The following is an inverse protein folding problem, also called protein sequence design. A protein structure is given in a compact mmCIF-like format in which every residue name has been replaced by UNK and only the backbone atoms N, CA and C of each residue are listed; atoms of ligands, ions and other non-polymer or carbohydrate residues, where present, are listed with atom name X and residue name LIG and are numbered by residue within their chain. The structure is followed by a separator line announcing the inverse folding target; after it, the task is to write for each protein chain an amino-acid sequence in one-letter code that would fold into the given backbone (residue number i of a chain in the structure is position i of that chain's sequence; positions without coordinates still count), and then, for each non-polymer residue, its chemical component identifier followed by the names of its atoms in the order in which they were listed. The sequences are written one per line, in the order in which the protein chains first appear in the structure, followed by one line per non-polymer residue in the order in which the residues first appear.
data_IF_000327472879
#
_entry.id   IF_000327472879
#
_cell.length_a   1.000
_cell.length_b   1.000
_cell.length_c   1.000
_cell.angle_alpha   90.00
_cell.angle_beta   90.00
_cell.angle_gamma   90.00
#
_symmetry.space_group_name_H-M   'P 1'
#
loop_
_entity.id
_entity.type
_entity.pdbx_description
1 polymer ?
#
# COMPACT_ATOMS: atom_id res chain seq x y z
N UNK A 1 26.46 31.41 -5.04
CA UNK A 1 25.90 30.51 -4.11
C UNK A 1 25.29 29.24 -4.88
N UNK A 2 26.17 28.26 -5.25
CA UNK A 2 25.97 27.00 -6.43
C UNK A 2 23.94 26.18 -5.83
N UNK A 3 23.49 25.92 -6.83
CA UNK A 3 22.30 25.38 -6.85
C UNK A 3 22.64 23.84 -7.14
N UNK A 4 23.41 23.28 -6.66
CA UNK A 4 24.27 22.14 -6.92
C UNK A 4 23.97 21.27 -5.58
N UNK A 5 23.24 20.18 -5.42
CA UNK A 5 23.16 18.68 -4.80
C UNK A 5 21.90 18.81 -3.88
N UNK A 6 20.77 19.80 -4.26
CA UNK A 6 19.33 19.65 -3.17
C UNK A 6 18.60 18.18 -3.10
N UNK A 7 19.04 16.92 -4.35
CA UNK A 7 18.89 15.72 -4.00
C UNK A 7 19.65 14.34 -4.88
N UNK A 8 20.21 13.92 -3.98
CA UNK A 8 20.64 12.45 -4.30
C UNK A 8 20.40 11.92 -2.85
N UNK A 9 19.19 10.79 -3.33
CA UNK A 9 19.00 9.58 -2.02
C UNK A 9 18.33 9.62 -1.46
N UNK A 10 16.99 10.29 -1.12
CA UNK A 10 16.01 9.88 -0.05
C UNK A 10 15.46 8.52 -0.08
N UNK A 11 16.43 7.65 0.64
CA UNK A 11 16.40 6.31 0.42
C UNK A 11 14.32 5.98 0.87
N UNK A 12 13.68 5.78 0.20
CA UNK A 12 12.10 5.93 0.14
C UNK A 12 12.49 3.69 0.89
N UNK A 13 11.36 3.54 1.78
CA UNK A 13 11.00 2.46 2.10
C UNK A 13 9.80 1.70 0.82
N UNK A 14 10.44 0.44 0.98
CA UNK A 14 9.10 -0.15 -0.05
C UNK A 14 8.50 -0.95 0.85
N UNK A 15 7.35 -1.72 0.72
CA UNK A 15 6.69 -2.49 1.33
C UNK A 15 5.49 -2.86 0.94
N UNK A 16 5.41 -4.45 0.91
CA UNK A 16 4.41 -5.24 0.46
C UNK A 16 3.62 -5.68 1.24
N UNK A 17 1.95 -5.08 1.46
CA UNK A 17 1.54 -5.60 2.76
C UNK A 17 0.29 -6.42 2.15
N UNK A 18 0.58 -7.94 2.70
CA UNK A 18 -1.07 -8.39 2.63
C UNK A 18 -1.74 -8.35 3.99
N UNK A 19 -3.42 -8.46 3.18
CA UNK A 19 -4.53 -7.90 4.28
C UNK A 19 -5.20 -8.63 4.05
N UNK A 20 -5.95 -9.44 5.47
CA UNK A 20 -6.96 -10.04 5.74
C UNK A 20 -8.09 -9.51 6.47
N UNK A 21 -9.06 -9.35 5.54
CA UNK A 21 -10.25 -8.56 5.55
C UNK A 21 -11.63 -9.80 6.03
N UNK A 22 -12.68 -8.37 6.74
CA UNK A 22 -13.98 -8.81 6.86
C UNK A 22 -14.69 -8.87 5.52
N UNK A 23 -14.99 -9.98 4.61
CA UNK A 23 -15.74 -9.61 3.44
C UNK A 23 -16.71 -8.76 3.24
N UNK A 24 -17.19 -8.78 4.38
CA UNK A 24 -18.62 -7.45 4.37
C UNK A 24 -18.45 -6.39 4.10
N UNK A 25 -16.75 -6.19 4.43
CA UNK A 25 -16.23 -4.67 4.26
C UNK A 25 -15.64 -4.57 3.25
N UNK A 26 -15.02 -5.70 2.53
CA UNK A 26 -13.81 -5.83 1.52
C UNK A 26 -13.99 -4.38 0.76
N UNK A 27 -14.99 -3.64 0.00
CA UNK A 27 -15.21 -2.48 -0.81
C UNK A 27 -14.92 -1.22 0.70
N UNK A 28 -15.31 -1.34 1.58
CA UNK A 28 -14.97 -0.41 2.19
C UNK A 28 -13.38 -0.23 2.43
N UNK A 29 -12.35 -1.37 2.99
CA UNK A 29 -11.22 -1.00 2.98
C UNK A 29 -10.85 -0.85 1.81
N UNK A 30 -10.92 -1.47 1.02
CA UNK A 30 -10.62 -0.82 -0.93
C UNK A 30 -10.58 0.62 -0.59
N UNK A 31 -11.61 0.92 -0.61
CA UNK A 31 -12.04 2.63 -0.46
C UNK A 31 -10.86 3.45 0.47
N UNK A 32 -11.21 2.66 1.56
CA UNK A 32 -9.66 3.51 2.34
C UNK A 32 -8.32 3.55 2.40
N UNK A 33 -7.77 2.37 1.65
CA UNK A 33 -6.58 2.16 1.05
C UNK A 33 -6.18 2.94 0.33
N UNK A 34 -7.39 3.35 -0.86
CA UNK A 34 -7.00 3.89 -2.24
C UNK A 34 -6.90 5.48 -1.74
N UNK A 35 -7.30 6.18 -0.29
CA UNK A 35 -7.08 7.21 0.29
C UNK A 35 -6.00 7.22 0.88
N UNK A 36 -5.08 6.34 1.41
CA UNK A 36 -3.84 6.80 1.83
C UNK A 36 -2.81 6.89 0.75
N UNK A 37 -2.00 8.56 0.71
CA UNK A 37 -0.89 8.47 -0.07
C UNK A 37 0.50 7.70 -0.04
N UNK A 38 0.55 6.99 1.31
CA UNK A 38 1.35 5.96 0.54
C UNK A 38 1.01 4.60 0.45
N UNK A 39 0.04 4.77 0.30
CA UNK A 39 -0.56 3.40 -0.87
C UNK A 39 -0.38 3.24 -1.64
N UNK A 40 0.79 3.21 -3.11
CA UNK A 40 0.61 3.19 -4.40
C UNK A 40 -0.51 2.13 -5.03
N UNK A 41 -0.34 1.16 -4.67
CA UNK A 41 -1.29 -0.14 -5.17
C UNK A 41 -1.79 -0.86 -4.48
N UNK A 42 -3.24 -1.18 -4.81
CA UNK A 42 -3.90 -1.89 -4.24
C UNK A 42 -4.24 -2.85 -5.28
N UNK A 43 -4.65 -4.33 -5.14
CA UNK A 43 -4.78 -5.62 -5.51
C UNK A 43 -5.75 -6.37 -4.92
N UNK A 44 -7.09 -6.95 -5.45
CA UNK A 44 -7.64 -7.73 -4.82
C UNK A 44 -7.22 -9.16 -5.68
N UNK A 45 -6.89 -10.10 -4.63
CA UNK A 45 -6.11 -11.04 -4.80
C UNK A 45 -6.76 -12.08 -4.34
N UNK A 46 -7.07 -13.42 -5.39
CA UNK A 46 -7.78 -15.03 -4.91
C UNK A 46 -6.75 -15.84 -3.58
N UNK A 47 -6.28 -15.00 -3.19
CA UNK A 47 -5.24 -16.12 -2.10
C UNK A 47 -5.24 -16.31 -0.71
N UNK A 48 -4.61 -16.39 -0.06
CA UNK A 48 -4.38 -16.65 1.29
C UNK A 48 -5.03 -15.45 2.05
N UNK A 49 -4.63 -14.16 1.47
CA UNK A 49 -5.20 -12.52 1.62
C UNK A 49 -5.99 -12.55 0.53
N UNK A 50 -6.94 -11.54 1.23
CA UNK A 50 -8.05 -10.67 0.56
C UNK A 50 -7.59 -9.48 -0.77
N UNK A 51 -6.30 -8.76 0.08
CA UNK A 51 -5.66 -7.73 -0.88
C UNK A 51 -4.60 -7.67 -0.75
N UNK A 52 -3.87 -7.84 -1.47
CA UNK A 52 -2.10 -6.99 -1.42
C UNK A 52 -2.00 -5.46 -2.11
N UNK A 53 -1.38 -5.24 -1.23
CA UNK A 53 -1.22 -3.34 -1.64
C UNK A 53 0.09 -2.90 -1.64
N UNK A 54 1.08 -2.09 -2.06
CA UNK A 54 2.31 -1.60 -2.33
C UNK A 54 2.61 -0.41 -1.50
N UNK A 55 2.94 -0.27 -0.57
CA UNK A 55 2.98 0.80 0.08
C UNK A 55 4.85 1.50 -0.05
N UNK A 56 4.74 2.73 -0.22
CA UNK A 56 5.98 3.62 0.04
C UNK A 56 6.20 4.84 0.59
N UNK A 57 7.09 4.60 1.46
CA UNK A 57 7.34 5.91 2.77
C UNK A 57 9.00 6.21 2.67
N UNK A 58 9.25 7.31 3.24
CA UNK A 58 10.32 8.05 3.73
C UNK A 58 11.05 7.21 4.39
N UNK A 59 10.58 6.36 5.53
CA UNK A 59 11.80 5.37 6.11
C UNK A 59 10.62 4.59 6.63
N UNK A 60 11.26 3.78 7.69
CA UNK A 60 10.75 2.91 8.50
C UNK A 60 9.74 3.19 9.57
N UNK A 61 10.09 4.21 9.86
CA UNK A 61 9.28 4.89 11.12
C UNK A 61 7.59 5.52 10.48
N UNK A 62 7.89 6.17 9.22
CA UNK A 62 6.59 6.00 8.81
C UNK A 62 5.80 4.88 8.30
N UNK A 63 6.66 4.09 7.27
CA UNK A 63 6.34 2.77 7.44
C UNK A 63 5.42 2.20 8.73
N UNK A 64 5.61 1.85 9.74
CA UNK A 64 5.25 1.92 10.82
C UNK A 64 3.94 2.84 11.61
N UNK A 65 4.28 3.57 11.33
CA UNK A 65 3.03 4.75 11.36
C UNK A 65 1.75 4.17 10.75
N UNK A 66 2.44 4.44 9.03
CA UNK A 66 0.94 3.83 7.89
C UNK A 66 0.27 2.58 8.70
N UNK A 67 1.71 2.03 8.59
CA UNK A 67 1.00 0.11 9.32
C UNK A 67 -0.48 -0.40 10.27
N UNK A 68 0.43 0.75 11.71
CA UNK A 68 -0.73 0.49 12.73
C UNK A 68 -1.47 1.38 13.24
N UNK A 69 -1.45 2.62 12.19
CA UNK A 69 -2.36 4.08 13.25
C UNK A 69 -2.53 4.36 11.63
N UNK A 70 -2.46 3.76 10.53
CA UNK A 70 -3.77 4.15 9.10
C UNK A 70 -4.07 2.87 9.18
N UNK A 71 -3.36 1.77 8.17
CA UNK A 71 -3.79 0.63 7.73
C UNK A 71 -4.70 -0.20 8.55
N UNK A 72 -4.29 -0.92 9.92
CA UNK A 72 -4.18 -1.43 10.71
C UNK A 72 -5.71 -1.19 11.37
N UNK A 73 -6.07 0.44 11.40
CA UNK A 73 -7.24 0.77 12.16
C UNK A 73 -8.53 1.10 11.10
N UNK A 74 -8.03 0.27 9.67
CA UNK A 74 -9.54 0.64 8.94
C UNK A 74 -10.42 -0.34 9.55
N UNK A 75 -11.29 0.08 9.76
CA UNK A 75 -12.72 -0.83 9.79
C UNK A 75 -12.62 -2.34 9.13
N UNK A 76 -12.45 -3.59 9.36
CA UNK A 76 -12.53 -4.56 8.36
C UNK A 76 -11.61 -5.23 8.09
N UNK A 77 -10.30 -4.82 8.39
CA UNK A 77 -8.78 -4.98 8.71
C UNK A 77 -8.80 -5.78 9.77
N UNK A 78 -8.43 -7.17 9.40
CA UNK A 78 -8.33 -8.43 10.68
C UNK A 78 -6.98 -8.64 10.97
N UNK A 79 -5.99 -8.96 9.98
CA UNK A 79 -4.99 -9.27 10.27
C UNK A 79 -4.09 -8.20 9.07
N UNK A 80 -2.93 -8.22 8.84
CA UNK A 80 -1.74 -8.46 8.03
C UNK A 80 -0.62 -8.47 8.53
N UNK A 81 0.02 -9.03 7.00
CA UNK A 81 1.37 -9.53 6.67
C UNK A 81 2.34 -8.63 5.76
N UNK A 82 3.57 -7.87 6.45
CA UNK A 82 4.66 -7.22 6.10
C UNK A 82 5.71 -7.53 5.81
N UNK A 83 6.13 -7.13 3.72
CA UNK A 83 7.26 -7.26 3.67
C UNK A 83 8.29 -6.36 3.18
N UNK A 84 8.88 -5.83 3.36
CA UNK A 84 9.81 -4.62 3.14
C UNK A 84 10.83 -5.27 1.94
N UNK A 85 11.07 -4.47 0.90
CA UNK A 85 11.51 -4.86 -0.15
C UNK A 85 13.26 -4.78 0.37
N UNK A 86 13.78 -5.61 0.13
CA UNK A 86 15.42 -5.01 0.31
C UNK A 86 15.85 -4.68 -1.16
N UNK A 87 15.51 -5.10 -2.23
CA UNK A 87 16.24 -4.93 -3.45
C UNK A 87 14.98 -5.39 -4.53
N UNK A 88 14.71 -4.75 -5.51
CA UNK A 88 14.16 -5.10 -6.59
C UNK A 88 14.75 -4.95 -7.74
N UNK A 89 14.46 -6.04 -8.50
CA UNK A 89 15.26 -6.57 -9.98
C UNK A 89 14.53 -5.75 -11.35
N UNK A 90 13.09 -5.57 -10.82
CA UNK A 90 12.22 -4.51 -11.77
C UNK A 90 11.13 -3.93 -11.33
N UNK A 91 10.44 -2.93 -11.60
CA UNK A 91 9.15 -2.61 -10.92
C UNK A 91 9.14 -1.19 -11.48
N UNK A 92 8.07 -0.80 -12.39
CA UNK A 92 6.49 -0.70 -11.54
C UNK A 92 5.69 -1.00 -13.04
N UNK A 93 4.37 -1.43 -12.74
CA UNK A 93 3.57 -2.03 -13.76
C UNK A 93 2.76 -0.29 -14.34
N UNK A 94 2.63 -0.39 -15.44
CA UNK A 94 1.29 0.76 -15.92
C UNK A 94 0.53 -0.08 -15.93
N UNK A 95 -0.50 0.79 -15.80
CA UNK A 95 -2.37 0.48 -16.26
C UNK A 95 -3.21 -0.36 -14.99
N UNK A 96 -4.01 1.01 -15.08
CA UNK A 96 -5.44 0.81 -14.25
C UNK A 96 -6.00 0.28 -14.42
N UNK A 97 -6.89 -0.98 -14.01
CA UNK A 97 -8.09 -1.81 -14.01
C UNK A 97 -8.85 -0.32 -13.04
N UNK A 98 -9.87 0.37 -13.89
CA UNK A 98 -10.87 0.72 -13.50
C UNK A 98 -11.32 -0.13 -13.42
N UNK A 99 -11.91 -0.63 -11.97
CA UNK A 99 -13.19 -1.50 -11.83
C UNK A 99 -14.13 -0.67 -11.98
N UNK A 100 -14.69 -0.51 -13.18
CA UNK A 100 -16.07 -0.09 -13.28
C UNK A 100 -16.94 -0.30 -12.36
N UNK A 101 -17.79 -0.18 -11.27
CA UNK A 101 -19.01 -0.05 -10.81
C UNK A 101 -19.69 0.37 -11.56
N UNK A 102 -20.49 -1.43 -12.18
CA UNK A 102 -21.80 -1.59 -12.54
C UNK A 102 -21.86 -2.54 -11.41
N UNK A 103 -23.00 -1.59 -10.91
CA UNK A 103 -24.37 -1.87 -10.31
C UNK A 103 -24.76 -0.23 -9.71
N UNK A 104 -25.94 0.16 -9.57
CA UNK A 104 -27.45 -0.49 -10.21
C UNK A 104 -28.11 0.92 -10.85
#
# INVERSE_FOLDING_TARGET
MNVEDFNSNQKTITAIVDIFVDTLKEEEVVKELCLLDAVEEVYEVTGEFDIATVVRTEDIDEFRDTLKNKIMKISGVKSVVSSIVLSAAKGQRADQISIESQKE
#
